data_IF_666131071537
#
_entry.id   IF_666131071537
#
_cell.length_a   1.000
_cell.length_b   1.000
_cell.length_c   1.000
_cell.angle_alpha   90.00
_cell.angle_beta   90.00
_cell.angle_gamma   90.00
#
_symmetry.space_group_name_H-M   'P 1'
#
loop_
_entity.id
_entity.type
_entity.pdbx_description
1 polymer ?
#
# COMPACT_ATOMS: atom_id res chain seq x y z
N UNK A 1 20.15 -19.34 -20.90
CA UNK A 1 21.33 -18.90 -20.21
C UNK A 1 21.25 -19.02 -18.62
N UNK A 2 21.73 -19.82 -17.87
CA UNK A 2 21.31 -19.99 -16.49
C UNK A 2 21.53 -19.51 -15.34
N UNK A 3 22.86 -18.31 -15.75
CA UNK A 3 22.98 -16.87 -15.11
C UNK A 3 22.49 -15.61 -15.00
N UNK A 4 21.76 -15.56 -15.58
CA UNK A 4 21.28 -13.89 -15.98
C UNK A 4 20.68 -13.19 -14.90
N UNK A 5 21.27 -12.47 -13.91
CA UNK A 5 20.79 -11.30 -13.34
C UNK A 5 19.56 -10.41 -13.54
N UNK A 6 18.31 -10.97 -13.87
CA UNK A 6 17.18 -10.22 -13.71
C UNK A 6 16.69 -9.40 -12.46
N UNK A 7 16.67 -9.72 -11.28
CA UNK A 7 16.68 -8.69 -10.30
C UNK A 7 16.92 -7.59 -10.19
N UNK A 8 16.35 -6.46 -9.96
CA UNK A 8 16.96 -4.90 -10.20
C UNK A 8 17.52 -4.42 -10.96
N UNK A 9 17.77 -5.40 -12.65
CA UNK A 9 17.70 -4.55 -13.31
C UNK A 9 16.63 -4.01 -14.40
N UNK A 10 17.22 -2.76 -15.01
CA UNK A 10 16.10 -2.24 -15.64
C UNK A 10 16.91 -1.26 -16.84
N UNK A 11 15.83 -0.91 -17.55
CA UNK A 11 16.67 0.39 -18.53
C UNK A 11 15.69 1.81 -18.66
N UNK A 12 16.65 3.03 -19.30
CA UNK A 12 15.37 4.23 -19.11
C UNK A 12 14.93 4.57 -20.11
N UNK A 13 13.89 4.86 -20.46
CA UNK A 13 13.46 5.74 -21.67
C UNK A 13 13.41 7.22 -21.73
N UNK A 14 13.33 8.10 -22.69
CA UNK A 14 13.51 9.14 -22.33
C UNK A 14 14.47 10.08 -22.35
N UNK A 15 16.11 9.36 -21.92
CA UNK A 15 17.09 9.62 -21.47
C UNK A 15 17.92 8.55 -22.08
N UNK A 16 18.85 9.20 -22.20
CA UNK A 16 20.28 8.14 -22.20
C UNK A 16 20.76 7.39 -20.82
N UNK A 17 20.93 6.35 -20.60
CA UNK A 17 21.06 5.53 -18.72
C UNK A 17 21.98 5.94 -18.19
N UNK A 18 23.15 6.45 -18.83
CA UNK A 18 24.05 7.17 -18.54
C UNK A 18 23.81 8.58 -17.48
N UNK A 19 22.79 9.20 -18.31
CA UNK A 19 22.60 10.27 -18.06
C UNK A 19 21.39 10.78 -16.85
N UNK A 20 20.56 9.34 -16.99
CA UNK A 20 19.72 9.21 -15.92
C UNK A 20 19.64 10.05 -14.49
N UNK A 21 20.93 9.75 -13.65
CA UNK A 21 21.15 10.11 -12.39
C UNK A 21 21.25 11.87 -13.25
N UNK A 22 22.00 12.49 -13.73
CA UNK A 22 22.17 13.56 -13.57
C UNK A 22 21.03 14.09 -13.91
N UNK A 23 19.96 14.01 -15.04
CA UNK A 23 18.43 14.81 -15.25
C UNK A 23 17.89 14.95 -13.68
N UNK A 24 18.37 13.72 -12.73
CA UNK A 24 16.97 13.95 -11.76
C UNK A 24 17.92 14.62 -10.46
N UNK A 25 19.55 14.54 -10.98
CA UNK A 25 20.23 15.19 -9.92
C UNK A 25 20.03 17.00 -9.96
N UNK A 26 20.18 17.29 -11.26
CA UNK A 26 19.77 18.46 -11.74
C UNK A 26 18.30 19.42 -11.30
N UNK A 27 17.53 18.44 -11.37
CA UNK A 27 15.90 19.01 -11.18
C UNK A 27 15.45 18.28 -9.83
N UNK A 28 15.79 18.51 -8.59
CA UNK A 28 15.28 17.71 -7.37
C UNK A 28 13.41 17.35 -7.85
N UNK A 29 12.46 18.19 -8.18
CA UNK A 29 10.94 18.55 -8.29
C UNK A 29 11.17 17.07 -9.13
N UNK A 30 11.85 16.37 -10.49
CA UNK A 30 11.23 15.82 -11.14
C UNK A 30 11.30 14.11 -10.35
N UNK A 31 9.96 13.14 -10.75
CA UNK A 31 9.19 11.82 -10.18
C UNK A 31 10.25 10.91 -10.71
N UNK A 32 10.19 9.70 -9.68
CA UNK A 32 10.93 8.65 -10.24
C UNK A 32 9.30 8.54 -11.01
N UNK A 33 9.42 7.65 -12.35
CA UNK A 33 8.48 7.26 -12.90
C UNK A 33 8.80 5.40 -12.96
N UNK A 34 8.42 4.76 -13.01
CA UNK A 34 8.31 3.37 -13.35
C UNK A 34 7.32 3.12 -14.76
N UNK A 35 7.87 1.60 -14.91
CA UNK A 35 6.97 1.14 -15.92
C UNK A 35 7.40 -0.20 -16.13
N UNK A 36 6.20 -1.11 -16.36
CA UNK A 36 6.54 -3.08 -16.80
C UNK A 36 7.40 -2.73 -17.82
N UNK A 37 6.52 -2.52 -18.84
CA UNK A 37 7.45 -2.69 -20.01
C UNK A 37 7.66 -1.51 -20.54
N UNK A 38 8.61 -1.98 -21.52
CA UNK A 38 9.37 -0.45 -22.24
C UNK A 38 8.78 0.39 -23.59
N UNK A 39 7.74 -0.08 -23.60
CA UNK A 39 6.68 0.87 -24.96
C UNK A 39 5.65 1.45 -23.52
N UNK A 40 5.24 1.00 -23.01
CA UNK A 40 4.88 2.09 -21.64
C UNK A 40 5.95 2.98 -21.19
N UNK A 41 6.74 2.96 -20.62
CA UNK A 41 7.62 3.48 -20.49
C UNK A 41 8.25 5.31 -21.29
N UNK A 42 8.47 4.32 -22.92
CA UNK A 42 8.35 5.64 -24.06
C UNK A 42 7.45 6.33 -24.08
N UNK A 43 6.34 5.26 -23.99
CA UNK A 43 4.99 6.29 -24.14
C UNK A 43 4.69 7.68 -22.75
N UNK A 44 5.24 6.76 -21.77
CA UNK A 44 4.89 7.98 -20.61
C UNK A 44 5.89 8.71 -20.98
N UNK A 45 6.94 8.61 -21.03
CA UNK A 45 8.18 9.55 -20.71
C UNK A 45 8.18 10.62 -22.08
N UNK A 46 7.29 10.39 -23.37
CA UNK A 46 7.13 11.25 -23.90
C UNK A 46 5.95 12.55 -23.55
N UNK A 47 4.84 11.86 -22.63
CA UNK A 47 4.12 12.17 -22.29
C UNK A 47 4.42 13.19 -21.26
N UNK A 48 4.89 12.79 -20.31
CA UNK A 48 5.53 13.43 -18.94
C UNK A 48 6.68 14.31 -19.17
N UNK A 49 7.39 14.33 -20.35
CA UNK A 49 8.90 14.91 -20.24
C UNK A 49 10.01 13.97 -19.29
N UNK A 50 9.66 13.51 -18.80
CA UNK A 50 10.38 12.98 -17.75
C UNK A 50 11.11 11.74 -17.85
N UNK A 51 12.63 11.32 -17.91
CA UNK A 51 12.88 9.72 -18.10
C UNK A 51 11.97 8.95 -17.18
N UNK A 52 11.47 7.91 -17.72
CA UNK A 52 10.91 6.76 -17.09
C UNK A 52 12.24 5.39 -17.13
N UNK A 53 11.74 4.78 -16.17
CA UNK A 53 12.63 3.42 -15.96
C UNK A 53 11.83 2.26 -16.06
N UNK A 54 12.07 1.54 -17.33
CA UNK A 54 11.18 0.20 -17.47
C UNK A 54 12.01 -1.45 -16.60
N UNK A 55 11.11 -1.68 -15.88
CA UNK A 55 11.23 -2.92 -14.92
C UNK A 55 11.55 -4.07 -15.94
N UNK A 56 10.84 -4.11 -16.88
CA UNK A 56 11.18 -5.64 -18.06
C UNK A 56 9.77 -6.55 -17.49
N UNK A 57 9.58 -6.78 -16.41
CA UNK A 57 8.61 -7.50 -15.66
C UNK A 57 8.42 -7.33 -14.34
N UNK A 58 6.89 -7.39 -14.02
CA UNK A 58 6.15 -7.08 -12.92
C UNK A 58 6.51 -7.34 -11.75
N UNK A 59 7.05 -8.81 -11.95
CA UNK A 59 8.22 -9.50 -10.55
C UNK A 59 9.43 -8.55 -10.14
N UNK A 60 9.64 -7.81 -11.47
CA UNK A 60 10.90 -6.79 -10.98
C UNK A 60 10.74 -5.42 -10.36
N UNK A 61 9.64 -5.09 -10.84
CA UNK A 61 8.85 -4.04 -9.91
C UNK A 61 9.68 -3.16 -8.57
N UNK A 62 8.89 -4.35 -7.49
CA UNK A 62 9.64 -3.81 -6.36
C UNK A 62 11.10 -3.86 -6.19
N UNK A 63 12.02 -4.36 -6.92
CA UNK A 63 13.14 -4.67 -6.88
C UNK A 63 13.68 -3.29 -7.57
N UNK A 64 13.31 -2.94 -8.40
CA UNK A 64 13.47 -2.11 -9.31
C UNK A 64 13.10 -0.41 -8.09
N UNK A 65 12.16 -0.35 -7.73
CA UNK A 65 11.32 0.62 -7.11
C UNK A 65 12.23 0.72 -5.48
N UNK A 66 12.85 -0.52 -4.76
CA UNK A 66 13.78 -0.52 -3.71
C UNK A 66 15.48 0.68 -4.09
N UNK A 67 15.62 0.43 -5.12
CA UNK A 67 16.84 0.51 -5.53
C UNK A 67 16.81 2.00 -5.77
N UNK A 68 15.81 2.19 -6.23
CA UNK A 68 15.66 3.83 -6.66
C UNK A 68 14.91 5.02 -5.46
N UNK A 69 14.32 4.21 -4.57
CA UNK A 69 13.93 4.79 -3.36
C UNK A 69 15.38 4.92 -2.37
N UNK A 70 16.12 3.38 -2.40
CA UNK A 70 17.49 3.83 -1.57
C UNK A 70 18.65 4.77 -2.29
N UNK A 71 18.34 5.41 -3.49
CA UNK A 71 19.20 6.42 -4.22
C UNK A 71 18.61 7.73 -3.57
N UNK A 72 17.37 7.73 -3.91
CA UNK A 72 16.17 9.02 -4.09
C UNK A 72 15.47 9.05 -2.84
N UNK A 73 15.88 9.14 -1.71
CA UNK A 73 14.88 8.59 -0.50
C UNK A 73 13.57 9.71 -0.73
N UNK A 74 13.37 10.50 -0.91
CA UNK A 74 12.61 11.18 -0.85
C UNK A 74 11.38 12.14 -1.99
N UNK A 75 12.13 11.47 -3.04
CA UNK A 75 11.23 11.80 -4.66
C UNK A 75 9.92 11.53 -4.72
N UNK A 76 8.99 11.40 -5.21
CA UNK A 76 7.71 11.35 -5.42
C UNK A 76 8.28 9.69 -6.42
N UNK A 77 7.68 9.10 -6.17
CA UNK A 77 7.75 7.39 -6.61
C UNK A 77 6.62 6.60 -7.58
N UNK A 78 6.12 7.20 -9.22
CA UNK A 78 4.93 6.71 -9.94
C UNK A 78 5.00 5.49 -10.51
N UNK A 79 4.28 4.92 -10.07
CA UNK A 79 4.30 3.26 -11.27
C UNK A 79 3.41 3.21 -12.31
N UNK A 80 3.86 3.43 -13.37
CA UNK A 80 2.43 3.88 -14.40
C UNK A 80 2.29 1.78 -14.75
N UNK A 81 1.50 1.88 -14.73
CA UNK A 81 1.04 0.23 -14.30
C UNK A 81 0.17 0.01 -15.53
N UNK A 82 -0.09 -1.17 -16.07
CA UNK A 82 -0.60 -1.94 -17.27
C UNK A 82 -2.33 -2.09 -16.66
N UNK A 83 -3.19 -2.05 -17.48
CA UNK A 83 -4.47 -2.06 -16.97
C UNK A 83 -5.22 -2.89 -17.65
N UNK A 84 -5.02 -4.57 -17.34
CA UNK A 84 -5.54 -5.77 -18.27
C UNK A 84 -7.09 -5.52 -17.53
N UNK A 85 -7.59 -5.00 -17.82
CA UNK A 85 -8.96 -4.66 -17.17
C UNK A 85 -10.42 -5.97 -17.72
N UNK A 86 -9.63 -6.71 -18.95
CA UNK A 86 -9.97 -7.75 -18.86
C UNK A 86 -9.97 -9.10 -18.68
N UNK A 87 -8.57 -9.08 -18.07
CA UNK A 87 -8.13 -10.61 -17.41
C UNK A 87 -9.42 -10.81 -16.34
N UNK A 88 -9.50 -10.16 -14.98
CA UNK A 88 -10.86 -10.68 -14.30
C UNK A 88 -11.96 -11.08 -15.11
N UNK A 89 -12.36 -10.56 -16.53
CA UNK A 89 -13.32 -11.40 -17.42
C UNK A 89 -13.26 -12.92 -17.29
N UNK A 90 -11.73 -13.09 -17.97
CA UNK A 90 -11.94 -14.49 -18.09
C UNK A 90 -11.24 -15.42 -16.94
N UNK A 91 -12.00 -17.20 -17.33
CA UNK A 91 -11.82 -17.73 -16.36
C UNK A 91 -10.50 -18.21 -16.54
N UNK A 92 -9.82 -18.87 -15.97
CA UNK A 92 -8.26 -19.15 -15.82
C UNK A 92 -8.95 -21.12 -16.02
N UNK A 93 -7.86 -21.12 -16.34
CA UNK A 93 -7.56 -23.38 -16.72
C UNK A 93 -7.90 -24.01 -14.97
N UNK A 94 -7.67 -23.10 -13.56
CA UNK A 94 -8.62 -23.86 -12.99
C UNK A 94 -10.01 -23.37 -12.11
N UNK A 95 -10.25 -23.02 -13.21
CA UNK A 95 -11.86 -22.25 -13.16
C UNK A 95 -12.13 -21.08 -12.18
N UNK A 96 -11.23 -20.30 -11.94
CA UNK A 96 -11.11 -19.06 -11.20
C UNK A 96 -10.78 -17.92 -12.15
N UNK A 97 -11.69 -16.54 -11.64
CA UNK A 97 -11.02 -15.10 -12.32
C UNK A 97 -9.74 -15.21 -12.85
N UNK A 98 -9.49 -14.42 -14.20
CA UNK A 98 -7.84 -14.21 -14.18
C UNK A 98 -7.63 -12.93 -13.35
N UNK A 99 -6.48 -12.57 -13.07
CA UNK A 99 -5.91 -11.51 -12.20
C UNK A 99 -5.61 -10.46 -13.23
N UNK A 100 -5.16 -9.46 -12.71
CA UNK A 100 -4.34 -8.48 -13.44
C UNK A 100 -3.52 -8.46 -12.67
N UNK A 101 -2.44 -9.13 -12.99
CA UNK A 101 -1.11 -8.97 -12.20
C UNK A 101 -0.18 -8.35 -12.44
N UNK A 102 -0.01 -7.53 -13.40
CA UNK A 102 0.44 -6.16 -13.96
C UNK A 102 0.18 -5.11 -12.62
N UNK A 103 -1.14 -4.59 -12.69
CA UNK A 103 -1.67 -3.84 -12.00
C UNK A 103 -1.43 -4.16 -10.11
N UNK A 104 -1.76 -5.49 -9.85
CA UNK A 104 -1.42 -5.60 -8.47
C UNK A 104 0.03 -5.85 -8.23
N UNK A 105 0.80 -6.09 -8.81
CA UNK A 105 2.18 -6.26 -8.66
C UNK A 105 3.05 -4.41 -8.62
N UNK A 106 1.99 -3.67 -9.47
CA UNK A 106 2.81 -2.57 -9.61
C UNK A 106 2.04 -1.69 -7.82
N UNK A 107 0.62 -2.41 -7.03
CA UNK A 107 0.12 -1.58 -6.21
C UNK A 107 0.81 -2.15 -4.74
N UNK A 108 1.28 -3.71 -4.78
CA UNK A 108 2.14 -3.82 -3.98
C UNK A 108 3.61 -3.18 -3.78
N UNK A 109 4.03 -2.99 -5.00
CA UNK A 109 5.74 -2.31 -5.30
C UNK A 109 4.85 -0.28 -4.38
N UNK A 110 4.40 -0.35 -4.40
CA UNK A 110 4.15 1.24 -4.56
C UNK A 110 3.91 1.25 -3.13
N UNK A 111 3.12 0.44 -2.31
CA UNK A 111 2.58 0.29 -1.01
C UNK A 111 4.15 0.03 -0.02
N UNK A 112 4.98 -0.83 -0.57
CA UNK A 112 6.21 -1.04 -0.05
C UNK A 112 7.11 0.11 -0.09
N UNK A 113 7.01 0.89 -1.38
CA UNK A 113 8.01 1.56 -1.41
C UNK A 113 7.75 3.33 -1.49
N UNK A 114 6.78 3.51 -0.77
CA UNK A 114 5.77 4.85 -0.71
C UNK A 114 5.36 5.76 -1.78
N UNK A 115 5.32 4.97 -2.80
CA UNK A 115 4.82 5.09 -4.48
C UNK A 115 3.08 5.40 -4.43
N UNK A 116 2.86 5.95 -5.44
CA UNK A 116 1.52 5.59 -6.41
C UNK A 116 1.55 5.19 -7.26
N UNK A 117 0.59 4.01 -8.24
CA UNK A 117 0.34 3.54 -9.38
C UNK A 117 -0.97 4.29 -10.30
N UNK A 118 -0.66 4.68 -11.45
CA UNK A 118 -0.79 5.86 -12.43
C UNK A 118 -1.28 4.59 -13.39
N UNK A 119 -2.62 4.48 -13.75
CA UNK A 119 -3.67 3.63 -14.75
C UNK A 119 -4.37 3.97 -15.46
N UNK A 120 -3.95 3.67 -16.66
CA UNK A 120 -5.19 4.53 -17.79
C UNK A 120 -6.22 3.61 -17.61
N UNK A 121 -7.04 5.18 -18.03
CA UNK A 121 -8.84 4.80 -17.54
C UNK A 121 -9.36 4.40 -19.08
N UNK A 122 -9.24 3.21 -19.45
CA UNK A 122 -10.14 2.41 -20.02
C UNK A 122 -11.73 1.98 -19.91
N UNK A 123 -12.47 2.44 -20.48
CA UNK A 123 -13.71 1.88 -20.39
C UNK A 123 -14.18 0.24 -21.25
N UNK A 124 -15.30 0.18 -19.88
CA UNK A 124 -15.55 -1.87 -20.48
C UNK A 124 -15.44 -2.06 -21.50
N UNK A 125 -15.52 -1.75 -22.66
CA UNK A 125 -15.46 -2.11 -24.16
C UNK A 125 -14.34 -1.43 -25.35
N UNK A 126 -13.47 -0.78 -23.99
CA UNK A 126 -12.23 -0.33 -25.18
C UNK A 126 -10.91 -1.54 -25.00
N UNK A 127 -10.24 -1.49 -26.16
CA UNK A 127 -9.09 -1.93 -26.13
C UNK A 127 -8.05 -1.92 -25.61
N UNK A 128 -7.57 -2.19 -25.69
CA UNK A 128 -5.68 -2.31 -24.92
C UNK A 128 -5.91 -2.82 -23.23
N UNK A 129 -4.61 -2.87 -22.69
CA UNK A 129 -4.23 -2.51 -21.16
C UNK A 129 -2.94 -0.91 -20.60
N UNK A 130 -2.70 -0.94 -22.05
CA UNK A 130 -1.73 0.06 -21.01
C UNK A 130 -1.69 1.58 -21.83
N UNK A 131 -0.62 1.86 -21.05
CA UNK A 131 -0.63 3.69 -21.53
C UNK A 131 -0.06 4.02 -23.17
N UNK A 132 0.65 3.25 -23.54
CA UNK A 132 0.48 3.33 -24.99
C UNK A 132 -0.44 2.87 -26.26
N UNK A 133 -1.50 1.57 -25.37
CA UNK A 133 -2.50 1.85 -26.28
C UNK A 133 -3.30 2.83 -25.98
N UNK A 134 -3.33 3.19 -24.54
CA UNK A 134 -4.37 4.76 -24.47
C UNK A 134 -4.19 5.94 -25.52
N UNK A 135 -2.70 6.08 -25.44
CA UNK A 135 -1.82 7.36 -26.63
C UNK A 135 -2.65 7.07 -28.19
N UNK A 136 -2.34 5.58 -28.52
CA UNK A 136 -2.60 5.33 -29.61
C UNK A 136 -4.39 5.37 -30.54
N UNK A 137 -5.16 5.34 -29.24
CA UNK A 137 -6.42 5.07 -29.61
C UNK A 137 -6.81 7.09 -29.03
N UNK A 138 -6.62 7.23 -28.49
CA UNK A 138 -7.23 8.74 -27.65
C UNK A 138 -5.66 10.19 -28.12
N UNK A 139 -4.83 9.95 -28.81
CA UNK A 139 -3.96 10.75 -29.36
C UNK A 139 -2.65 11.22 -27.73
N UNK A 140 -1.27 11.87 -28.48
CA UNK A 140 -0.91 12.15 -27.33
C UNK A 140 -1.23 13.24 -26.38
N UNK A 141 -1.77 14.32 -26.70
CA UNK A 141 -2.96 15.45 -26.21
C UNK A 141 -3.35 14.91 -25.34
N UNK A 142 -4.13 13.69 -25.39
CA UNK A 142 -5.33 13.49 -24.54
C UNK A 142 -4.49 12.19 -23.37
N UNK A 143 -3.72 11.65 -23.97
CA UNK A 143 -3.15 10.47 -22.76
C UNK A 143 -2.43 11.69 -22.15
N UNK A 144 -1.64 12.62 -22.40
CA UNK A 144 -0.83 13.76 -21.57
C UNK A 144 -1.88 14.14 -20.60
N UNK A 145 -3.02 14.93 -21.19
CA UNK A 145 -4.20 15.41 -20.22
C UNK A 145 -4.29 14.13 -18.78
N UNK A 146 -4.43 13.34 -19.58
CA UNK A 146 -5.33 11.42 -17.99
C UNK A 146 -4.06 11.50 -17.31
N UNK A 147 -2.48 11.59 -17.88
CA UNK A 147 -1.59 11.23 -16.75
C UNK A 147 -1.69 12.34 -15.86
N UNK A 148 -1.52 13.66 -16.27
CA UNK A 148 -1.77 15.00 -15.71
C UNK A 148 -2.86 14.12 -14.15
N UNK A 149 -3.85 14.15 -14.96
CA UNK A 149 -5.27 14.16 -13.88
C UNK A 149 -4.72 12.80 -12.86
N UNK A 150 -4.32 11.89 -13.42
CA UNK A 150 -3.94 10.86 -12.61
C UNK A 150 -2.96 10.81 -11.52
N UNK A 151 -1.92 11.90 -11.60
CA UNK A 151 -1.11 12.21 -11.12
C UNK A 151 -1.38 13.38 -10.19
N UNK A 152 -2.68 14.23 -10.09
CA UNK A 152 -2.86 15.09 -9.35
C UNK A 152 -3.96 14.25 -8.39
N UNK A 153 -4.62 13.59 -9.04
CA UNK A 153 -5.62 12.35 -8.35
C UNK A 153 -4.17 11.82 -6.79
N UNK A 154 -3.29 11.07 -7.10
CA UNK A 154 -2.25 10.89 -6.65
C UNK A 154 -2.06 11.16 -5.51
N UNK A 155 -1.35 12.48 -5.70
CA UNK A 155 -1.14 13.51 -5.12
C UNK A 155 -2.03 14.16 -3.82
N UNK A 156 -3.12 14.01 -3.99
CA UNK A 156 -4.72 14.45 -3.10
C UNK A 156 -4.79 12.97 -2.13
N UNK A 157 -4.98 11.52 -2.76
CA UNK A 157 -5.06 10.72 -2.29
C UNK A 157 -3.98 11.08 -1.26
N UNK A 158 -2.95 11.01 -1.64
CA UNK A 158 -1.67 11.10 -0.32
C UNK A 158 -1.43 12.07 0.34
N UNK A 159 -2.02 13.17 0.09
CA UNK A 159 -2.55 14.23 1.27
C UNK A 159 -3.84 14.15 2.25
N UNK A 160 -4.56 13.11 1.52
CA UNK A 160 -5.79 13.09 3.03
C UNK A 160 -5.75 11.92 3.38
N UNK A 161 -4.77 10.78 2.88
CA UNK A 161 -4.55 9.77 3.69
C UNK A 161 -3.28 10.30 4.76
N UNK A 162 -2.30 11.31 4.13
CA UNK A 162 -1.15 11.58 5.36
C UNK A 162 -2.23 12.70 6.18
N UNK A 163 -3.01 13.29 6.07
CA UNK A 163 -4.36 14.25 7.58
C UNK A 163 -4.78 12.97 8.08
N UNK A 164 -5.47 12.18 7.05
CA UNK A 164 -6.08 10.93 8.19
C UNK A 164 -4.72 10.05 9.00
N UNK A 165 -3.84 9.67 8.55
CA UNK A 165 -2.86 9.16 9.57
C UNK A 165 -2.92 10.05 11.12
N UNK A 166 -2.34 11.67 10.15
CA UNK A 166 -1.92 12.64 11.33
C UNK A 166 -3.42 12.82 12.39
N UNK A 167 -4.68 12.63 12.43
CA UNK A 167 -5.67 12.73 13.03
C UNK A 167 -5.87 11.35 14.00
N UNK A 168 -5.40 10.07 12.91
CA UNK A 168 -5.02 9.07 13.81
C UNK A 168 -4.47 8.99 14.73
N UNK A 169 -3.01 9.70 14.89
CA UNK A 169 -2.02 9.60 15.69
C UNK A 169 -2.24 10.92 16.37
N UNK A 170 -3.04 11.41 17.12
CA UNK A 170 -3.68 12.74 17.49
C UNK A 170 -4.63 11.76 18.55
N UNK A 171 -5.55 11.31 17.85
CA UNK A 171 -6.65 10.53 19.23
C UNK A 171 -5.71 9.72 19.62
N UNK A 172 -4.66 8.69 19.16
CA UNK A 172 -4.12 7.76 19.62
C UNK A 172 -3.19 8.03 21.15
N UNK A 173 -2.64 9.30 21.04
CA UNK A 173 -1.83 9.89 21.46
C UNK A 173 -2.88 10.65 22.63
N UNK A 174 -4.03 11.19 22.64
CA UNK A 174 -4.93 11.77 23.45
C UNK A 174 -5.71 10.48 24.55
N UNK A 175 -5.76 9.10 24.23
CA UNK A 175 -6.13 8.06 24.60
C UNK A 175 -4.42 7.53 25.33
N UNK A 176 -3.53 7.41 24.68
CA UNK A 176 -2.31 7.02 25.93
C UNK A 176 -2.01 8.07 26.80
N UNK A 177 -2.24 9.14 26.85
CA UNK A 177 -2.33 10.28 27.63
C UNK A 177 -3.54 10.25 28.84
N UNK A 178 -4.29 9.58 28.71
CA UNK A 178 -5.67 9.56 29.38
C UNK A 178 -5.62 8.20 30.23
N UNK A 179 -4.56 7.08 29.68
CA UNK A 179 -4.88 5.95 30.50
C UNK A 179 -3.29 5.68 31.36
N UNK A 180 -4.08 5.56 33.07
CA UNK A 180 -2.74 5.07 33.95
C UNK A 180 -1.68 3.95 34.14
N UNK A 181 -2.51 3.11 32.97
CA UNK A 181 -1.61 2.27 33.18
C UNK A 181 -0.66 1.70 31.68
N UNK A 182 -0.08 3.21 30.96
CA UNK A 182 0.48 2.77 29.93
C UNK A 182 2.08 3.20 29.99
N UNK A 183 2.90 3.39 31.28
CA UNK A 183 3.91 3.71 31.67
C UNK A 183 5.02 2.40 31.47
N UNK A 184 4.49 1.99 30.49
CA UNK A 184 5.75 -0.08 30.27
C UNK A 184 5.85 -0.24 28.49
N UNK A 185 5.97 0.98 27.85
CA UNK A 185 6.85 0.88 26.35
C UNK A 185 6.77 2.18 26.22
N UNK A 186 7.58 3.38 26.69
CA UNK A 186 8.41 4.69 26.24
C UNK A 186 9.00 4.41 24.65
N UNK A 187 9.65 3.56 24.84
CA UNK A 187 10.39 2.95 23.51
C UNK A 187 10.18 2.43 22.28
N UNK A 188 8.69 1.86 22.11
CA UNK A 188 7.41 1.63 20.58
C UNK A 188 6.78 3.12 20.73
N UNK A 189 6.51 3.74 21.30
CA UNK A 189 5.45 5.21 21.27
C UNK A 189 7.32 5.87 20.92
N UNK A 190 8.37 6.13 21.58
CA UNK A 190 8.88 6.53 20.69
C UNK A 190 9.58 6.56 19.27
N UNK A 191 9.67 5.20 19.13
CA UNK A 191 9.88 4.86 17.57
C UNK A 191 8.52 5.35 16.71
N UNK A 192 7.43 4.84 16.74
CA UNK A 192 6.08 5.82 15.93
C UNK A 192 6.56 7.37 15.66
N UNK A 193 6.53 7.72 16.99
CA UNK A 193 6.83 9.18 17.22
C UNK A 193 8.19 9.79 16.22
N UNK A 194 9.27 9.09 15.96
CA UNK A 194 9.99 9.39 14.67
C UNK A 194 9.56 8.81 14.04
N UNK A 195 9.00 7.84 13.52
CA UNK A 195 8.44 7.41 12.37
C UNK A 195 7.60 8.28 11.99
N UNK A 196 6.24 8.57 12.48
CA UNK A 196 5.64 10.00 12.12
C UNK A 196 6.52 11.61 11.68
N UNK A 197 7.35 11.98 12.67
CA UNK A 197 7.84 12.53 12.43
C UNK A 197 8.73 12.79 11.14
N UNK A 198 9.47 11.85 10.54
CA UNK A 198 10.21 12.06 9.65
C UNK A 198 9.40 11.49 8.77
N UNK A 199 8.37 10.76 8.62
CA UNK A 199 7.11 11.42 7.44
C UNK A 199 6.83 12.45 7.06
N UNK A 200 6.36 13.25 8.06
CA UNK A 200 5.94 14.84 8.34
C UNK A 200 7.11 15.47 7.60
N UNK A 201 8.22 15.31 7.49
CA UNK A 201 9.71 16.10 7.51
C UNK A 201 9.70 16.10 5.88
N UNK A 202 9.40 14.71 5.40
CA UNK A 202 9.49 14.14 4.22
C UNK A 202 8.06 15.08 3.06
N UNK A 203 6.84 15.24 4.34
CA UNK A 203 5.79 15.13 3.47
C UNK A 203 6.03 17.62 3.24
N UNK A 204 6.52 17.51 4.33
CA UNK A 204 6.59 19.10 4.53
C UNK A 204 7.55 19.68 3.33
N UNK A 205 8.89 18.62 2.78
CA UNK A 205 9.90 19.08 2.01
C UNK A 205 9.17 19.33 0.54
N UNK A 206 8.64 18.17 0.46
CA UNK A 206 7.32 17.82 -0.68
C UNK A 206 5.97 18.85 -0.93
N UNK A 207 5.51 19.18 0.17
CA UNK A 207 4.56 19.86 0.32
C UNK A 207 4.28 21.48 0.45
N UNK A 208 5.21 21.99 0.73
CA UNK A 208 5.49 23.18 0.82
C UNK A 208 5.45 23.86 -0.45
N UNK A 209 5.96 23.01 -1.72
CA UNK A 209 5.85 22.94 -3.06
C UNK A 209 4.65 23.12 -3.88
N UNK A 210 3.88 22.06 -3.21
CA UNK A 210 2.61 21.28 -3.62
C UNK A 210 1.35 22.34 -2.98
N UNK A 211 1.79 22.91 -1.96
CA UNK A 211 1.08 24.20 -1.47
C UNK A 211 0.75 25.29 -2.18
N UNK A 212 1.89 25.78 -2.30
CA UNK A 212 2.34 26.67 -3.28
C UNK A 212 1.76 26.70 -4.85
N UNK A 213 1.64 25.77 -5.49
CA UNK A 213 1.38 25.12 -6.69
C UNK A 213 -0.42 24.90 -6.70
N UNK A 214 -0.92 24.14 -5.60
CA UNK A 214 -2.29 24.28 -5.47
C UNK A 214 -2.87 25.58 -5.37
N UNK A 215 -2.66 26.59 -4.28
CA UNK A 215 -2.65 27.88 -4.34
C UNK A 215 -3.00 28.87 -4.99
N UNK A 216 -2.16 28.72 -5.94
CA UNK A 216 -1.66 29.02 -7.10
C UNK A 216 -3.18 28.56 -8.72
N UNK A 217 -2.76 27.49 -8.40
CA UNK A 217 -3.90 26.81 -9.19
C UNK A 217 -5.40 26.94 -8.81
N UNK A 218 -6.04 27.34 -7.30
CA UNK A 218 -7.34 27.22 -7.25
C UNK A 218 -7.54 28.65 -7.52
N UNK A 219 -6.46 29.79 -7.03
CA UNK A 219 -6.82 31.35 -7.42
C UNK A 219 -6.75 31.41 -8.91
N UNK A 220 -5.86 30.64 -9.89
CA UNK A 220 -6.37 30.49 -11.49
C UNK A 220 -8.08 30.00 -11.40
N UNK A 221 -8.55 28.89 -10.74
CA UNK A 221 -9.60 28.12 -11.14
C UNK A 221 -11.00 29.25 -10.65
N UNK A 222 -11.10 29.96 -9.73
CA UNK A 222 -11.81 30.92 -9.38
C UNK A 222 -12.33 31.36 -10.80
N UNK A 223 -12.34 31.73 -11.50
CA UNK A 223 -12.97 32.31 -12.69
C UNK A 223 -13.91 31.84 -13.00
N UNK A 224 -14.52 30.55 -13.41
CA UNK A 224 -15.80 30.42 -13.21
C UNK A 224 -16.27 28.76 -12.89
N UNK A 225 -17.44 29.10 -12.08
CA UNK A 225 -18.64 28.34 -11.57
C UNK A 225 -18.82 26.82 -10.78
N UNK A 226 -19.73 26.87 -9.89
CA UNK A 226 -19.87 26.20 -8.83
C UNK A 226 -20.56 24.54 -9.24
N UNK A 227 -20.10 23.25 -8.60
CA UNK A 227 -20.54 22.13 -8.55
C UNK A 227 -20.81 21.97 -7.28
N UNK A 228 -21.71 20.80 -6.95
CA UNK A 228 -22.47 20.49 -5.53
C UNK A 228 -21.58 19.83 -4.45
N UNK A 229 -20.76 20.03 -3.79
CA UNK A 229 -19.36 19.67 -3.25
C UNK A 229 -20.12 18.61 -2.06
N UNK A 230 -21.50 18.63 -1.44
CA UNK A 230 -22.32 18.27 -0.39
C UNK A 230 -22.52 16.99 -0.31
N UNK A 231 -22.66 16.30 -2.00
CA UNK A 231 -23.48 14.90 -2.17
C UNK A 231 -22.04 13.93 -2.17
N UNK A 232 -20.98 14.47 -2.20
CA UNK A 232 -19.85 13.28 -2.34
C UNK A 232 -18.93 13.51 -1.04
N UNK A 233 -19.20 13.88 -0.30
CA UNK A 233 -18.70 14.48 1.48
C UNK A 233 -19.72 13.47 2.10
N UNK A 234 -20.97 13.43 1.92
CA UNK A 234 -21.97 13.04 2.37
C UNK A 234 -21.54 11.50 2.32
N UNK A 235 -21.09 10.86 1.35
CA UNK A 235 -21.44 9.09 0.66
C UNK A 235 -20.28 8.86 1.39
N UNK A 236 -18.62 9.44 1.37
CA UNK A 236 -17.86 9.37 1.52
C UNK A 236 -17.78 9.05 3.62
N UNK A 237 -18.63 9.95 4.22
CA UNK A 237 -18.65 9.76 5.54
C UNK A 237 -19.69 8.73 5.91
N UNK A 238 -20.06 8.23 4.66
CA UNK A 238 -20.89 6.88 5.38
C UNK A 238 -19.96 5.57 5.52
N UNK A 239 -19.26 5.67 4.38
CA UNK A 239 -17.96 4.70 4.17
C UNK A 239 -17.00 4.83 5.40
N UNK A 240 -16.42 5.88 5.76
CA UNK A 240 -15.15 6.19 6.84
C UNK A 240 -16.12 5.50 8.55
N UNK A 241 -17.60 5.56 8.37
CA UNK A 241 -17.75 5.18 9.55
C UNK A 241 -18.02 3.79 9.77
N UNK A 242 -18.63 3.03 9.03
CA UNK A 242 -18.91 1.70 8.55
C UNK A 242 -17.76 0.89 8.80
N UNK A 243 -16.37 1.76 8.18
CA UNK A 243 -15.03 0.84 8.34
C UNK A 243 -14.31 1.14 9.97
N UNK A 244 -14.76 2.28 10.11
CA UNK A 244 -14.39 2.53 11.79
C UNK A 244 -15.10 1.26 12.64
N UNK A 245 -16.05 0.79 12.66
CA UNK A 245 -17.25 0.16 12.99
C UNK A 245 -16.59 -1.26 12.88
N UNK A 246 -16.42 -1.92 11.66
CA UNK A 246 -14.75 -2.92 11.83
C UNK A 246 -14.27 -3.01 12.19
N UNK A 247 -13.59 -2.13 12.18
CA UNK A 247 -11.93 -2.23 13.08
C UNK A 247 -11.73 -2.25 14.21
N UNK A 248 -13.34 -1.78 15.39
CA UNK A 248 -13.35 -1.90 16.19
C UNK A 248 -14.01 -3.32 16.92
N UNK A 249 -14.82 -3.87 15.87
CA UNK A 249 -15.10 -4.94 16.10
C UNK A 249 -14.14 -6.19 16.02
N UNK A 250 -13.03 -5.99 14.81
CA UNK A 250 -12.16 -6.85 14.62
C UNK A 250 -11.18 -6.71 16.00
N UNK A 251 -10.94 -5.39 17.06
CA UNK A 251 -10.44 -5.35 18.22
C UNK A 251 -10.56 -6.12 18.88
N UNK A 252 -12.17 -5.97 19.33
CA UNK A 252 -12.91 -6.24 20.46
C UNK A 252 -12.76 -8.23 20.44
N UNK A 253 -12.74 -8.41 19.21
CA UNK A 253 -12.25 -9.84 18.91
C UNK A 253 -11.31 -10.57 19.23
N UNK A 254 -9.92 -9.86 19.01
CA UNK A 254 -8.67 -9.52 19.29
C UNK A 254 -8.20 -10.06 20.82
N UNK A 255 -9.40 -8.52 21.78
CA UNK A 255 -9.47 -8.44 23.23
C UNK A 255 -9.66 -9.65 23.74
N UNK A 256 -10.93 -10.32 23.24
CA UNK A 256 -11.93 -11.70 24.15
C UNK A 256 -11.15 -12.55 23.38
N UNK A 257 -10.58 -13.06 22.57
CA UNK A 257 -9.76 -13.69 22.18
C UNK A 257 -7.96 -13.74 23.62
N UNK A 258 -7.80 -12.98 24.20
CA UNK A 258 -6.90 -13.01 25.37
C UNK A 258 -6.80 -12.95 26.32
N UNK A 259 -8.63 -13.47 27.18
CA UNK A 259 -9.20 -13.32 28.34
C UNK A 259 -9.31 -14.97 28.40
N UNK A 260 -8.94 -15.93 27.85
CA UNK A 260 -9.17 -17.79 27.89
C UNK A 260 -7.61 -18.15 28.21
N UNK A 261 -6.87 -17.44 29.22
CA UNK A 261 -5.67 -17.50 29.75
C UNK A 261 -5.33 -17.55 31.47
N UNK A 262 -6.11 -17.30 32.18
CA UNK A 262 -5.40 -17.26 33.47
C UNK A 262 -6.05 -17.12 34.34
N UNK A 263 -6.61 -18.67 34.83
CA UNK A 263 -7.19 -18.72 36.50
C UNK A 263 -6.08 -20.23 36.87
N UNK A 264 -5.29 -20.44 36.99
CA UNK A 264 -4.78 -21.70 37.55
C UNK A 264 -5.17 -21.57 39.19
N UNK A 265 -5.23 -22.85 39.67
CA UNK A 265 -5.50 -23.51 41.08
C UNK A 265 -5.40 -22.51 42.00
N UNK A 266 -6.58 -23.25 43.15
CA UNK A 266 -6.82 -23.61 44.39
C UNK A 266 -6.86 -25.13 44.41
N UNK A 267 -6.10 -25.41 45.38
CA UNK A 267 -5.91 -26.63 45.68
C UNK A 267 -7.00 -27.10 47.14
N UNK A 268 -7.35 -27.96 46.77
CA UNK A 268 -7.84 -29.35 47.87
C UNK A 268 -7.65 -29.93 48.04
N UNK A 269 -7.46 -31.13 49.36
CA UNK A 269 -6.38 -32.52 49.59
C UNK A 269 -7.71 -33.45 49.34
N UNK A 270 -6.88 -34.51 48.33
CA UNK A 270 -7.57 -35.51 48.10
C UNK A 270 -7.39 -36.90 49.14
N UNK A 271 -8.81 -37.12 49.86
CA UNK A 271 -8.70 -38.02 50.66
C UNK A 271 -9.02 -39.14 50.24
N UNK A 272 -7.88 -40.30 51.09
CA UNK A 272 -7.38 -41.72 51.06
C UNK A 272 -8.33 -42.86 51.32
N UNK A 273 -8.96 -43.12 50.40
CA UNK A 273 -10.04 -44.01 51.03
C UNK A 273 -9.19 -45.52 50.14
N UNK A 274 -9.18 -45.97 51.50
CA UNK A 274 -8.36 -47.91 51.47
C UNK A 274 -9.29 -48.56 50.45
N UNK A 275 -7.93 -49.73 50.37
CA UNK A 275 -8.36 -50.86 49.29
C UNK A 275 -8.42 -51.98 50.63
N UNK A 276 -8.99 -53.28 50.54
CA UNK A 276 -9.35 -53.92 52.05
C UNK A 276 -7.94 -54.96 51.52
N UNK A 277 -7.11 -55.33 52.67
CA UNK A 277 -5.76 -56.46 52.37
C UNK A 277 -7.00 -57.75 51.93
N UNK A 278 -5.88 -58.82 51.37
CA UNK A 278 -6.52 -60.15 50.73
C UNK A 278 -5.42 -60.87 52.19
N UNK A 279 -5.98 -61.45 52.85
CA UNK A 279 -5.59 -62.84 53.68
C UNK A 279 -5.43 -64.49 52.70
N UNK A 280 -4.50 -65.03 53.32
CA UNK A 280 -3.73 -66.04 52.96
C UNK A 280 -4.65 -67.26 53.11
N UNK A 281 -4.68 -68.44 52.59
CA UNK A 281 -4.17 -69.66 52.60
C UNK A 281 -4.77 -70.65 51.70
N UNK A 282 -3.76 -71.45 51.30
CA UNK A 282 -4.09 -72.78 51.10
C UNK A 282 -5.36 -73.49 50.68
N UNK A 283 -5.27 -74.71 49.41
CA UNK A 283 -4.50 -75.53 49.02
C UNK A 283 -5.24 -76.66 48.80
N UNK A 284 -5.07 -77.38 47.98
CA UNK A 284 -5.59 -78.81 47.77
C UNK A 284 -6.86 -78.56 47.31
N UNK A 285 -7.24 -79.17 45.78
CA UNK A 285 -7.02 -80.44 44.93
C UNK A 285 -7.85 -81.54 44.03
N UNK A 286 -7.80 -82.09 43.21
CA UNK A 286 -8.45 -83.27 42.35
C UNK A 286 -9.68 -82.65 42.38
N UNK A 287 -10.25 -83.01 41.09
CA UNK A 287 -10.20 -83.96 40.18
C UNK A 287 -11.60 -83.87 38.98
N UNK A 288 -12.11 -84.08 37.64
CA UNK A 288 -13.06 -84.74 36.98
C UNK A 288 -13.25 -83.15 36.22
#
# INVERSE_FOLDING_TARGET
MKAGRKVGLYTVAGADPSSFAAVLENDPTTPLVLSEGYATADTVARLCGHPVVAAFDSGNLDAVARSLRERWPDRPLLIAADNDHRAEKELRPDGKPGVNVGLKKAQEAAENHKGAVLVPSFGERDAGSDWNDYAQQHGDEAARKELERKVAQAKTEAAMNAERMMMLAREREAEARDDPTTSADDALVARERAAAHDLMGRAIAGGAAARAEATDALVANATGAPRPVAAVAATMARSNAEQGDEIKEQRQAVLDGHNVSTESGRTAPDREAAKPVRQRARGRGAEL
#
